data_IF_369432116482
#
_entry.id   IF_369432116482
#
_cell.length_a   1.000
_cell.length_b   1.000
_cell.length_c   1.000
_cell.angle_alpha   90.00
_cell.angle_beta   90.00
_cell.angle_gamma   90.00
#
_symmetry.space_group_name_H-M   'P 1'
#
loop_
_entity.id
_entity.type
_entity.pdbx_description
1 polymer ?
#
# COMPACT_ATOMS: atom_id res chain seq x y z
N UNK A 1 -44.41 21.64 -39.16
CA UNK A 1 -43.32 21.97 -38.10
C UNK A 1 -43.72 22.42 -37.22
N UNK A 2 -43.97 21.22 -36.46
CA UNK A 2 -44.15 20.52 -35.14
C UNK A 2 -43.07 18.95 -34.56
N UNK A 3 -41.84 19.02 -35.45
CA UNK A 3 -41.09 17.84 -34.91
C UNK A 3 -39.78 18.62 -34.04
N UNK A 4 -39.60 19.77 -33.90
CA UNK A 4 -38.50 19.87 -33.90
C UNK A 4 -38.41 20.42 -31.97
N UNK A 5 -39.05 20.10 -31.14
CA UNK A 5 -39.49 20.27 -30.11
C UNK A 5 -39.02 18.97 -29.02
N UNK A 6 -38.73 17.68 -29.35
CA UNK A 6 -39.07 16.56 -28.42
C UNK A 6 -37.35 16.70 -28.79
N UNK A 7 -36.32 17.02 -29.42
CA UNK A 7 -34.71 16.76 -29.10
C UNK A 7 -34.29 17.61 -28.17
N UNK A 8 -34.26 18.45 -27.23
CA UNK A 8 -34.03 19.13 -26.16
C UNK A 8 -34.12 19.18 -24.86
N UNK A 9 -34.21 17.02 -24.76
CA UNK A 9 -34.42 16.70 -23.55
C UNK A 9 -33.25 15.60 -23.19
N UNK A 10 -32.24 15.51 -23.96
CA UNK A 10 -31.43 14.65 -23.50
C UNK A 10 -30.40 15.02 -22.82
N UNK A 11 -30.69 14.28 -21.13
CA UNK A 11 -29.04 14.44 -20.55
C UNK A 11 -28.32 15.10 -20.15
N UNK A 12 -28.34 15.87 -19.16
CA UNK A 12 -27.87 16.41 -18.04
C UNK A 12 -28.15 15.62 -16.75
N UNK A 13 -27.54 14.25 -17.25
CA UNK A 13 -27.38 13.14 -16.10
C UNK A 13 -25.78 13.90 -15.96
N UNK A 14 -25.74 14.72 -14.75
CA UNK A 14 -24.66 15.08 -14.10
C UNK A 14 -23.86 13.47 -13.39
N UNK A 15 -22.93 12.81 -14.23
CA UNK A 15 -22.57 11.90 -13.21
C UNK A 15 -21.63 12.34 -12.44
N UNK A 16 -22.53 12.29 -11.37
CA UNK A 16 -21.98 12.13 -9.44
C UNK A 16 -21.13 11.15 -9.58
N UNK A 17 -20.06 10.84 -9.70
CA UNK A 17 -19.30 9.85 -9.47
C UNK A 17 -19.40 10.02 -7.73
N UNK A 18 -19.73 8.52 -7.53
CA UNK A 18 -19.57 8.10 -5.86
C UNK A 18 -18.18 9.06 -5.82
N UNK A 19 -18.28 9.82 -4.73
CA UNK A 19 -16.85 10.27 -4.17
C UNK A 19 -17.17 9.35 -2.83
N UNK A 20 -16.30 8.33 -2.94
CA UNK A 20 -15.76 7.24 -2.57
C UNK A 20 -15.23 8.41 -0.76
N UNK A 21 -15.53 8.40 0.02
CA UNK A 21 -15.20 9.17 1.14
C UNK A 21 -14.42 8.22 1.67
N UNK A 22 -13.20 8.75 1.66
CA UNK A 22 -12.02 7.77 2.77
C UNK A 22 -12.38 7.32 4.12
N UNK A 23 -12.07 6.34 4.37
CA UNK A 23 -12.34 6.21 6.10
C UNK A 23 -11.05 5.83 7.14
N UNK A 24 -11.04 6.86 8.12
CA UNK A 24 -10.06 6.44 8.53
C UNK A 24 -10.47 6.06 9.96
N UNK A 25 -9.39 5.21 10.82
CA UNK A 25 -9.59 5.43 12.18
C UNK A 25 -8.37 5.21 13.01
N UNK A 26 -8.45 6.19 13.86
CA UNK A 26 -7.06 6.64 14.64
C UNK A 26 -7.30 6.04 16.40
N UNK A 27 -6.56 5.25 16.38
CA UNK A 27 -6.37 4.74 17.84
C UNK A 27 -5.01 5.46 18.42
N UNK A 28 -5.49 6.13 19.75
CA UNK A 28 -4.47 6.61 20.58
C UNK A 28 -4.94 6.18 21.90
N UNK A 29 -3.80 6.88 22.98
CA UNK A 29 -4.26 6.89 24.69
C UNK A 29 -4.94 8.17 24.79
N UNK A 30 -5.77 8.80 25.71
CA UNK A 30 -6.27 9.73 26.03
C UNK A 30 -4.88 10.16 26.95
N UNK A 31 -4.17 9.24 28.12
CA UNK A 31 -2.98 9.60 28.53
C UNK A 31 -1.50 10.18 27.59
N UNK A 32 -1.91 10.31 26.66
CA UNK A 32 -0.35 10.42 25.65
C UNK A 32 -0.41 11.91 25.41
N UNK A 33 0.21 12.45 26.30
CA UNK A 33 0.66 14.30 25.72
C UNK A 33 0.95 14.34 24.30
N UNK A 34 1.41 13.92 23.57
CA UNK A 34 1.93 14.28 22.51
C UNK A 34 0.95 13.73 21.25
N UNK A 35 -0.06 12.85 21.69
CA UNK A 35 -0.56 12.39 20.80
C UNK A 35 -2.06 13.07 20.16
N UNK A 36 -2.83 13.65 21.14
CA UNK A 36 -3.47 14.57 21.04
C UNK A 36 -3.06 15.92 20.03
N UNK A 37 -1.93 16.82 19.71
CA UNK A 37 -1.56 17.67 19.16
C UNK A 37 -1.25 16.89 18.15
N UNK A 38 -0.46 15.78 17.77
CA UNK A 38 -0.33 15.18 16.24
C UNK A 38 -1.78 14.65 15.77
N UNK A 39 -2.68 14.41 16.45
CA UNK A 39 -4.15 14.04 15.91
C UNK A 39 -4.88 15.31 15.32
N UNK A 40 -4.63 16.42 15.88
CA UNK A 40 -5.25 18.00 15.40
C UNK A 40 -4.76 18.54 14.01
N UNK A 41 -3.95 17.82 14.28
CA UNK A 41 -2.59 17.66 12.68
C UNK A 41 -3.11 17.64 11.61
N UNK A 42 -3.16 16.09 12.51
CA UNK A 42 -3.58 15.09 11.03
C UNK A 42 -4.87 15.07 10.36
N UNK A 43 -5.50 15.09 11.32
CA UNK A 43 -6.81 15.29 10.83
C UNK A 43 -7.68 16.25 9.69
N UNK A 44 -6.86 17.49 9.65
CA UNK A 44 -7.60 18.77 8.14
C UNK A 44 -6.41 17.89 7.46
N UNK A 45 -5.56 17.18 7.72
CA UNK A 45 -4.28 16.41 6.62
C UNK A 45 -5.18 15.77 5.62
N UNK A 46 -5.97 14.84 6.23
CA UNK A 46 -6.56 13.58 6.53
C UNK A 46 -8.22 13.97 5.49
N UNK A 47 -8.72 14.82 5.94
CA UNK A 47 -9.90 15.97 5.12
C UNK A 47 -9.83 16.03 4.10
N UNK A 48 -8.56 17.02 3.90
CA UNK A 48 -7.66 17.56 2.55
C UNK A 48 -7.90 16.39 1.64
N UNK A 49 -7.17 15.46 2.19
CA UNK A 49 -6.94 14.01 1.24
C UNK A 49 -8.72 13.62 0.86
N UNK A 50 -9.78 13.58 1.35
CA UNK A 50 -10.26 12.89 1.02
C UNK A 50 -11.21 12.10 2.22
N UNK A 51 -10.59 12.32 3.13
CA UNK A 51 -11.17 11.03 4.35
C UNK A 51 -12.18 11.95 4.74
N UNK A 52 -13.45 11.47 5.13
CA UNK A 52 -14.72 12.45 5.47
C UNK A 52 -15.41 11.62 6.53
N UNK A 53 -14.52 9.95 6.86
CA UNK A 53 -15.37 9.08 7.91
C UNK A 53 -14.07 8.73 8.79
N UNK A 54 -13.73 9.93 9.98
CA UNK A 54 -12.65 10.25 10.60
C UNK A 54 -13.07 9.36 12.05
N UNK A 55 -13.21 8.60 13.09
CA UNK A 55 -12.79 8.40 13.62
C UNK A 55 -11.55 7.93 14.71
N UNK A 56 -11.82 8.87 16.21
CA UNK A 56 -10.68 8.28 17.17
C UNK A 56 -11.13 7.35 18.39
N UNK A 57 -10.61 6.53 18.78
CA UNK A 57 -10.44 5.57 19.62
C UNK A 57 -9.53 5.18 21.05
N UNK A 58 -10.08 5.35 21.90
CA UNK A 58 -8.73 5.02 23.13
C UNK A 58 -8.66 3.73 23.31
N UNK A 59 -7.64 3.11 22.69
CA UNK A 59 -7.15 1.85 22.79
C UNK A 59 -6.47 1.44 24.32
N UNK A 60 -6.20 2.20 25.37
CA UNK A 60 -5.47 2.36 26.52
C UNK A 60 -7.03 1.59 27.49
N UNK A 61 -7.73 2.84 27.39
CA UNK A 61 -9.50 2.81 27.96
C UNK A 61 -10.38 1.89 27.72
N UNK A 62 -10.23 1.69 26.43
CA UNK A 62 -10.76 0.82 25.84
C UNK A 62 -10.96 -0.70 25.09
N UNK A 63 -11.45 -1.73 25.77
CA UNK A 63 -11.12 -2.91 25.72
C UNK A 63 -11.13 -3.32 24.47
N UNK A 64 -12.48 -3.50 23.49
CA UNK A 64 -12.84 -3.41 22.22
C UNK A 64 -11.68 -2.77 21.50
N UNK A 65 -11.54 -1.90 22.19
CA UNK A 65 -10.20 -1.05 20.63
C UNK A 65 -8.92 -1.44 20.81
N UNK A 66 -8.39 -1.71 22.21
CA UNK A 66 -7.31 -2.74 22.20
C UNK A 66 -7.06 -3.73 21.50
N UNK A 67 -7.94 -4.77 21.83
CA UNK A 67 -8.53 -6.11 20.74
C UNK A 67 -8.32 -5.64 19.26
N UNK A 68 -8.86 -4.51 18.96
CA UNK A 68 -8.76 -4.11 17.51
C UNK A 68 -7.48 -3.56 17.18
N UNK A 69 -6.85 -2.93 17.81
CA UNK A 69 -5.22 -2.97 17.67
C UNK A 69 -4.47 -3.73 17.15
N UNK A 70 -4.62 -4.88 18.57
CA UNK A 70 -4.16 -6.28 18.50
C UNK A 70 -4.14 -7.21 17.19
N UNK A 71 -5.11 -6.92 16.66
CA UNK A 71 -5.68 -7.42 15.15
C UNK A 71 -5.25 -7.19 13.57
N UNK A 72 -5.44 -5.71 13.99
CA UNK A 72 -5.00 -4.85 12.94
C UNK A 72 -3.17 -5.41 12.70
N UNK A 73 -2.85 -5.08 14.31
CA UNK A 73 -1.53 -5.29 13.97
C UNK A 73 -0.84 -6.83 13.67
N UNK A 74 -1.34 -7.63 13.84
CA UNK A 74 -1.34 -9.03 13.79
C UNK A 74 -1.97 -9.25 12.25
N UNK A 75 -2.90 -8.87 11.27
CA UNK A 75 -3.39 -8.42 9.75
C UNK A 75 -2.38 -8.03 9.13
N UNK A 76 -1.87 -6.74 9.72
CA UNK A 76 -0.49 -6.83 8.84
C UNK A 76 0.54 -7.00 9.22
N UNK A 77 1.21 -7.67 9.89
CA UNK A 77 2.47 -8.63 10.39
C UNK A 77 3.34 -7.51 11.13
N UNK A 78 2.79 -6.50 11.38
CA UNK A 78 3.51 -5.68 12.03
C UNK A 78 4.52 -6.04 12.94
N UNK A 79 5.58 -5.88 12.99
CA UNK A 79 6.70 -6.74 14.61
C UNK A 79 6.43 -5.65 15.37
N UNK A 80 7.07 -6.42 16.68
CA UNK A 80 6.84 -5.71 18.14
C UNK A 80 7.78 -4.24 17.87
N UNK A 81 8.62 -4.06 17.37
CA UNK A 81 9.58 -3.42 16.87
C UNK A 81 9.30 -2.21 16.06
N UNK A 82 8.15 -2.17 15.47
CA UNK A 82 7.53 -1.30 14.82
C UNK A 82 5.82 -1.28 15.26
N UNK A 83 5.61 -1.50 16.22
CA UNK A 83 4.49 -0.97 17.05
C UNK A 83 4.63 0.29 17.25
N UNK A 84 4.04 0.93 16.99
CA UNK A 84 4.02 2.39 17.71
C UNK A 84 2.76 2.61 18.75
N UNK A 85 3.38 4.00 19.89
CA UNK A 85 2.49 4.18 20.97
C UNK A 85 0.99 4.57 20.41
N UNK A 86 0.92 5.03 19.05
CA UNK A 86 -0.63 5.18 18.36
C UNK A 86 -0.77 4.72 17.21
N UNK A 87 -1.60 4.39 16.54
CA UNK A 87 -1.83 4.13 15.28
C UNK A 87 -3.02 4.74 14.39
N UNK A 88 -2.61 4.87 12.25
CA UNK A 88 -3.90 5.06 12.20
C UNK A 88 -3.88 4.29 11.14
N UNK A 89 -5.12 3.93 10.74
CA UNK A 89 -5.57 3.20 10.03
C UNK A 89 -6.73 4.02 8.57
N UNK A 90 -6.04 3.97 7.53
CA UNK A 90 -6.50 4.37 6.38
C UNK A 90 -7.49 3.10 5.25
N UNK A 91 -8.71 3.19 5.41
CA UNK A 91 -9.34 2.49 4.06
C UNK A 91 -9.40 1.15 4.42
N UNK A 92 -8.69 0.46 6.08
CA UNK A 92 -8.43 -0.75 5.62
C UNK A 92 -7.56 -1.57 5.42
N UNK A 93 -6.03 -0.29 4.75
CA UNK A 93 -4.92 -1.10 3.78
C UNK A 93 -3.65 -0.20 4.01
N UNK A 94 -3.87 0.90 4.69
CA UNK A 94 -2.58 1.96 4.87
C UNK A 94 -2.41 1.89 6.65
N UNK A 95 -1.39 1.61 7.02
CA UNK A 95 -1.20 1.52 8.52
C UNK A 95 0.06 2.72 8.63
N UNK A 96 -0.12 3.77 9.27
CA UNK A 96 0.87 4.18 9.84
C UNK A 96 0.79 4.27 11.78
N UNK A 97 1.78 3.68 11.79
CA UNK A 97 2.15 3.80 13.37
C UNK A 97 3.04 5.17 13.93
N UNK A 98 2.80 5.18 15.59
CA UNK A 98 3.37 6.59 15.79
C UNK A 98 2.98 7.92 15.10
N UNK A 99 4.22 8.51 14.92
CA UNK A 99 4.07 10.43 14.61
C UNK A 99 4.87 10.05 13.61
N UNK A 100 4.11 9.26 12.67
CA UNK A 100 4.89 9.37 11.01
C UNK A 100 4.36 11.14 10.70
N UNK A 101 5.96 11.71 10.35
CA UNK A 101 5.32 12.71 9.93
C UNK A 101 4.63 13.18 8.33
N UNK A 102 4.09 14.27 8.72
CA UNK A 102 2.81 15.09 8.11
C UNK A 102 3.33 14.98 6.33
N UNK A 103 4.06 15.24 6.02
CA UNK A 103 4.77 15.10 4.47
C UNK A 103 4.57 13.94 3.76
N UNK A 104 5.47 12.73 4.49
CA UNK A 104 5.46 12.03 4.22
C UNK A 104 4.31 11.32 3.99
N UNK A 105 3.43 10.66 4.92
CA UNK A 105 1.92 11.52 4.95
C UNK A 105 0.89 11.69 3.80
N UNK A 106 1.12 12.71 3.38
CA UNK A 106 0.37 13.62 2.16
C UNK A 106 1.22 13.67 1.04
N UNK A 107 2.55 13.04 0.96
CA UNK A 107 2.85 13.15 -0.36
C UNK A 107 2.25 11.22 -0.70
N UNK A 108 2.48 10.40 0.02
CA UNK A 108 1.86 9.16 0.25
C UNK A 108 0.62 9.03 -0.60
N UNK A 109 -0.71 9.68 0.07
CA UNK A 109 -1.92 10.16 -0.09
C UNK A 109 -2.12 10.55 -1.31
N UNK A 110 -1.03 11.80 -1.91
CA UNK A 110 -1.03 12.29 -2.91
C UNK A 110 -0.84 11.66 -4.28
N UNK A 111 0.25 11.14 -4.02
CA UNK A 111 1.02 10.70 -5.25
C UNK A 111 1.26 9.31 -5.14
N UNK A 112 0.96 8.37 -4.24
CA UNK A 112 1.63 6.88 -4.18
C UNK A 112 0.81 6.09 -4.12
N UNK A 113 -0.59 6.30 -3.29
CA UNK A 113 -1.32 5.10 -2.43
C UNK A 113 -1.65 4.35 -3.87
N UNK A 114 -2.00 4.62 -5.10
CA UNK A 114 -2.07 3.55 -6.23
C UNK A 114 -1.36 2.68 -6.11
N UNK A 115 -0.28 2.68 -5.26
CA UNK A 115 1.04 1.92 -6.50
C UNK A 115 0.89 0.65 -5.14
N UNK A 116 -0.14 0.97 -4.00
CA UNK A 116 -0.06 0.07 -2.95
C UNK A 116 -1.10 -0.39 -2.37
N UNK A 117 -1.30 -1.82 -2.45
CA UNK A 117 -2.09 -2.45 -1.65
C UNK A 117 -2.13 -2.80 -0.66
N UNK A 118 -1.07 -2.51 -0.17
CA UNK A 118 -1.34 -2.58 1.71
C UNK A 118 0.05 -2.20 2.46
N UNK A 119 0.01 -1.04 3.33
CA UNK A 119 1.45 -0.27 3.93
C UNK A 119 1.33 -0.12 5.24
N UNK A 120 2.18 -0.85 5.77
CA UNK A 120 2.58 -0.35 7.01
C UNK A 120 3.92 0.90 6.89
N UNK A 121 3.84 1.77 7.64
CA UNK A 121 4.91 2.81 7.72
C UNK A 121 5.05 3.56 9.47
N UNK A 122 5.60 3.32 10.06
CA UNK A 122 6.04 3.59 11.60
C UNK A 122 7.17 4.38 11.85
N UNK A 123 6.97 5.49 12.77
CA UNK A 123 7.69 6.16 13.11
C UNK A 123 7.51 6.91 14.86
N UNK A 124 8.31 6.02 15.35
CA UNK A 124 8.05 6.22 17.18
C UNK A 124 8.87 7.31 17.64
N UNK A 125 9.74 8.12 17.00
CA UNK A 125 10.50 9.09 17.54
C UNK A 125 9.40 10.05 17.54
N UNK A 126 9.39 10.73 18.29
CA UNK A 126 8.54 12.23 19.40
C UNK A 126 9.29 13.58 18.34
N UNK A 127 10.02 13.29 17.82
CA UNK A 127 11.27 14.34 17.49
C UNK A 127 10.56 14.39 15.95
N UNK A 128 9.89 15.78 15.60
CA UNK A 128 9.00 16.43 14.17
C UNK A 128 10.19 16.24 13.24
N UNK A 129 11.59 16.06 13.37
CA UNK A 129 12.82 16.39 12.51
C UNK A 129 13.70 14.79 12.69
N UNK A 130 12.52 14.17 13.17
CA UNK A 130 13.69 12.50 13.01
C UNK A 130 13.78 12.06 11.86
N UNK A 131 15.19 12.20 11.22
CA UNK A 131 15.59 11.91 10.04
C UNK A 131 14.80 10.76 8.85
N UNK A 132 14.14 9.76 9.93
CA UNK A 132 13.72 8.49 9.34
C UNK A 132 12.58 8.01 9.90
N UNK A 133 12.04 7.20 9.14
CA UNK A 133 10.63 6.35 9.36
C UNK A 133 11.26 4.79 9.17
N UNK A 134 10.34 3.85 9.50
CA UNK A 134 10.00 2.28 9.43
C UNK A 134 9.20 2.06 8.18
N UNK A 135 9.50 1.24 7.11
CA UNK A 135 8.34 0.66 6.16
C UNK A 135 8.74 -0.82 6.17
N UNK A 136 7.51 -1.40 6.41
CA UNK A 136 7.41 -2.99 6.26
C UNK A 136 6.82 -3.51 4.73
N UNK A 137 8.12 -4.01 4.11
CA UNK A 137 8.24 -4.36 2.27
C UNK A 137 7.57 -5.61 3.01
N UNK A 138 6.84 -5.66 1.33
CA UNK A 138 5.84 -7.31 1.45
C UNK A 138 6.29 -8.51 1.59
N UNK A 139 7.83 -8.84 1.75
CA UNK A 139 8.66 -9.85 2.24
C UNK A 139 8.71 -9.69 3.58
N UNK A 140 7.94 -8.96 4.78
CA UNK A 140 8.01 -9.09 5.87
C UNK A 140 9.23 -8.53 6.71
N UNK A 141 10.14 -7.97 5.60
CA UNK A 141 11.59 -7.34 5.83
C UNK A 141 11.02 -6.15 7.03
N UNK A 142 11.79 -5.09 7.13
CA UNK A 142 11.64 -3.73 8.16
C UNK A 142 12.77 -3.16 7.28
N UNK A 143 12.57 -1.87 6.46
CA UNK A 143 13.64 -1.13 5.74
C UNK A 143 13.36 0.11 6.40
N UNK A 144 14.86 0.90 7.03
CA UNK A 144 14.53 1.77 7.38
C UNK A 144 14.70 2.91 6.25
N UNK A 145 13.97 3.91 6.16
CA UNK A 145 13.64 5.28 4.69
C UNK A 145 14.26 6.56 5.49
N UNK A 146 14.65 7.59 4.73
CA UNK A 146 14.57 8.62 5.32
C UNK A 146 13.70 9.78 5.37
N UNK A 147 13.41 10.19 6.40
CA UNK A 147 11.97 11.43 5.99
C UNK A 147 11.88 11.65 5.11
N UNK A 148 13.27 12.56 4.41
CA UNK A 148 13.15 13.55 3.19
C UNK A 148 12.51 12.60 1.58
N UNK A 149 12.73 10.81 1.82
CA UNK A 149 12.91 10.05 0.68
C UNK A 149 11.32 9.45 0.47
N UNK A 150 10.23 9.51 -0.61
CA UNK A 150 8.86 8.89 -0.42
C UNK A 150 8.76 7.28 0.09
N UNK A 151 7.71 6.68 0.06
CA UNK A 151 7.74 6.04 0.23
C UNK A 151 8.04 4.66 -0.69
N UNK A 152 7.41 4.88 -2.05
CA UNK A 152 7.55 4.10 -2.76
C UNK A 152 8.90 4.47 -3.62
N UNK A 153 9.82 5.24 -3.49
CA UNK A 153 11.89 5.56 -3.53
C UNK A 153 12.09 4.66 -2.40
N UNK A 154 11.67 4.33 -1.10
CA UNK A 154 12.02 3.46 -0.54
C UNK A 154 11.70 1.80 -0.35
N UNK A 155 10.21 1.77 -0.92
CA UNK A 155 10.21 0.97 -1.24
C UNK A 155 11.05 -0.43 -2.33
N UNK A 156 11.02 0.43 -3.18
CA UNK A 156 11.96 -0.15 -4.63
C UNK A 156 13.50 -0.35 -4.23
N UNK A 157 14.18 0.37 -2.83
CA UNK A 157 15.94 0.46 -2.63
C UNK A 157 16.32 -1.18 -2.38
N UNK A 158 14.80 -2.32 -2.11
CA UNK A 158 15.46 -3.36 -1.67
C UNK A 158 15.06 -4.68 -3.02
N UNK A 159 14.54 -4.04 -4.10
CA UNK A 159 13.92 -5.14 -5.00
C UNK A 159 14.72 -5.00 -6.35
N UNK A 160 16.11 -4.26 -6.34
CA UNK A 160 16.69 -4.23 -7.23
C UNK A 160 17.62 -5.88 -7.49
N UNK A 161 17.10 -6.86 -6.29
CA UNK A 161 18.37 -8.03 -6.62
C UNK A 161 17.57 -9.13 -7.27
N UNK A 162 16.08 -9.06 -7.54
CA UNK A 162 15.26 -10.10 -8.34
C UNK A 162 15.12 -9.55 -9.49
N UNK A 163 15.34 -8.92 -10.30
CA UNK A 163 14.86 -8.30 -11.86
C UNK A 163 16.56 -8.80 -12.51
N UNK A 164 17.54 -8.86 -12.00
CA UNK A 164 18.53 -9.44 -12.24
C UNK A 164 19.00 -10.42 -12.74
N UNK A 165 17.93 -11.42 -12.20
CA UNK A 165 18.22 -12.84 -12.41
C UNK A 165 16.81 -13.45 -12.88
N UNK A 166 15.77 -12.62 -13.61
CA UNK A 166 14.97 -12.90 -14.92
C UNK A 166 15.16 -12.10 -15.98
N UNK A 167 16.44 -11.52 -16.78
CA UNK A 167 17.03 -11.46 -17.41
C UNK A 167 17.79 -12.62 -18.39
N UNK A 168 17.90 -13.66 -18.01
CA UNK A 168 17.57 -14.62 -19.03
C UNK A 168 17.00 -14.58 -20.60
N UNK A 169 18.01 -13.68 -21.06
CA UNK A 169 16.51 -13.57 -22.54
C UNK A 169 17.15 -14.98 -23.20
N UNK A 170 15.91 -15.97 -23.23
CA UNK A 170 16.17 -17.04 -23.74
C UNK A 170 16.07 -16.01 -25.28
N UNK A 171 17.30 -16.24 -26.19
CA UNK A 171 17.13 -16.20 -27.62
C UNK A 171 16.45 -17.26 -28.24
N UNK A 172 15.25 -16.84 -29.01
CA UNK A 172 13.99 -17.32 -29.52
C UNK A 172 14.53 -18.51 -30.49
N UNK A 173 15.86 -18.21 -31.06
CA UNK A 173 16.01 -18.81 -32.39
C UNK A 173 16.70 -19.99 -31.22
N UNK A 174 17.23 -20.71 -29.97
CA UNK A 174 18.16 -21.64 -29.57
C UNK A 174 17.06 -22.53 -29.01
N UNK A 175 15.65 -22.02 -28.57
CA UNK A 175 14.17 -22.70 -27.98
C UNK A 175 13.82 -23.35 -29.61
N UNK A 176 13.74 -22.57 -30.60
CA UNK A 176 13.22 -23.81 -31.86
C UNK A 176 13.83 -24.57 -32.08
N UNK A 177 15.51 -24.38 -32.24
CA UNK A 177 16.55 -25.30 -32.61
C UNK A 177 16.23 -26.06 -31.45
N UNK A 178 15.96 -26.16 -30.41
CA UNK A 178 15.76 -27.58 -28.94
C UNK A 178 14.99 -28.13 -29.80
N UNK A 179 13.75 -27.80 -29.49
CA UNK A 179 12.69 -28.28 -29.64
C UNK A 179 12.36 -28.95 -31.05
N UNK A 180 12.96 -28.35 -32.23
CA UNK A 180 13.18 -28.80 -33.42
C UNK A 180 14.38 -30.22 -33.19
N UNK A 181 15.42 -30.23 -32.35
CA UNK A 181 16.13 -31.53 -32.27
C UNK A 181 15.12 -32.39 -31.68
N UNK A 182 14.62 -32.09 -30.72
CA UNK A 182 13.91 -33.18 -29.75
C UNK A 182 12.70 -34.01 -30.14
N UNK A 183 12.43 -33.23 -31.56
CA UNK A 183 11.07 -33.71 -32.56
C UNK A 183 11.66 -34.74 -33.41
N UNK A 184 12.88 -34.31 -34.08
CA UNK A 184 13.47 -35.22 -34.62
C UNK A 184 14.11 -36.42 -34.38
N UNK A 185 14.51 -36.48 -32.75
CA UNK A 185 15.38 -37.37 -32.03
C UNK A 185 13.85 -38.57 -32.01
N UNK A 186 12.85 -37.91 -31.75
CA UNK A 186 11.58 -38.68 -31.44
C UNK A 186 11.41 -38.94 -32.81
N UNK A 187 11.27 -38.49 -33.52
CA UNK A 187 10.83 -39.51 -35.28
C UNK A 187 11.79 -40.45 -35.44
N UNK A 188 13.38 -40.24 -35.24
CA UNK A 188 14.13 -41.58 -35.28
C UNK A 188 14.28 -42.38 -34.42
N UNK A 189 13.59 -42.11 -33.25
CA UNK A 189 13.53 -43.33 -32.14
C UNK A 189 12.20 -43.79 -32.45
N UNK A 190 11.13 -43.61 -33.39
CA UNK A 190 9.60 -44.22 -33.68
C UNK A 190 9.95 -44.83 -35.07
N UNK A 191 10.85 -44.45 -35.55
CA UNK A 191 11.58 -45.33 -37.04
C UNK A 191 12.36 -46.38 -36.74
N UNK A 192 13.37 -46.45 -35.66
CA UNK A 192 13.64 -47.55 -35.61
C UNK A 192 12.65 -48.50 -34.48
N UNK A 193 11.78 -48.37 -34.04
CA UNK A 193 10.87 -48.95 -33.01
C UNK A 193 11.11 -49.20 -31.91
N UNK A 194 12.08 -48.36 -30.67
CA UNK A 194 12.67 -48.39 -29.79
C UNK A 194 11.46 -47.86 -28.93
N UNK A 195 10.75 -47.10 -29.10
CA UNK A 195 9.71 -46.40 -28.60
C UNK A 195 8.58 -47.40 -28.91
N UNK A 196 7.62 -47.86 -28.39
CA UNK A 196 6.14 -48.46 -28.12
C UNK A 196 5.35 -47.50 -27.60
#
# INVERSE_FOLDING_TARGET
MRVFLVLLALAAVSLAAPVFAGSAVIYKSESCGHCTPYVEKLFPLLEKNGFQNITVKDYINDQQARAEVAKIQADFGVPLEMQGHMLTLLDGKYLFEGHVQFDVVENFLQNERQNFAKLVVTQETMDANSPQYLLLAPDGSVKQCSATQSVGECSEQGSANTESLLKFKVDSNLFVLGILALVLAVLVLLQLGVLK
#
